data_IF_123438800852
#
_entry.id   IF_123438800852
#
_cell.length_a   1.000
_cell.length_b   1.000
_cell.length_c   1.000
_cell.angle_alpha   90.00
_cell.angle_beta   90.00
_cell.angle_gamma   90.00
#
_symmetry.space_group_name_H-M   'P 1'
#
loop_
_entity.id
_entity.type
_entity.pdbx_description
1 polymer ?
#
# COMPACT_ATOMS: atom_id res chain seq x y z
N UNK A 1 -1.07 21.74 15.17
CA UNK A 1 -1.69 20.97 14.46
C UNK A 1 -0.91 19.85 13.91
N UNK A 2 -1.98 19.01 13.58
CA UNK A 2 -0.90 17.89 12.18
C UNK A 2 -1.44 18.45 10.90
N UNK A 3 -0.42 18.40 10.38
CA UNK A 3 -0.95 18.25 8.87
C UNK A 3 -0.11 17.07 8.29
N UNK A 4 -1.08 16.09 7.22
CA UNK A 4 -0.37 14.95 6.48
C UNK A 4 -0.02 15.71 4.93
N UNK A 5 1.00 15.58 4.04
CA UNK A 5 1.71 15.84 3.36
C UNK A 5 2.00 14.65 2.32
N UNK A 6 1.47 14.27 0.90
CA UNK A 6 1.33 13.11 0.45
C UNK A 6 2.54 13.51 -0.95
N UNK A 7 3.11 12.45 -1.41
CA UNK A 7 4.58 12.65 -2.03
C UNK A 7 4.45 11.09 -2.59
N UNK A 8 3.33 10.92 -3.64
CA UNK A 8 3.23 10.13 -4.45
C UNK A 8 4.11 9.74 -5.70
N UNK A 9 4.65 8.56 -5.36
CA UNK A 9 5.58 8.17 -7.13
C UNK A 9 4.84 7.39 -8.12
N UNK A 10 3.91 8.22 -8.77
CA UNK A 10 3.56 7.56 -9.58
C UNK A 10 3.99 7.19 -10.98
N UNK A 11 4.15 5.71 -10.79
CA UNK A 11 5.05 5.14 -12.15
C UNK A 11 3.86 3.67 -12.08
N UNK A 12 4.13 3.18 -13.69
CA UNK A 12 3.13 2.20 -13.88
C UNK A 12 4.00 0.66 -13.63
N UNK A 13 3.32 -0.02 -13.38
CA UNK A 13 3.70 -0.86 -12.61
C UNK A 13 3.14 -2.03 -12.62
N UNK A 14 2.00 -2.28 -13.28
CA UNK A 14 1.34 -3.00 -14.06
C UNK A 14 2.08 -4.23 -14.98
N UNK A 15 2.77 -4.03 -15.75
CA UNK A 15 2.88 -4.48 -16.69
C UNK A 15 4.70 -5.42 -16.71
N UNK A 16 5.36 -4.30 -15.94
CA UNK A 16 6.83 -3.89 -14.88
C UNK A 16 7.69 -3.35 -16.39
N UNK A 17 7.14 -3.13 -17.61
CA UNK A 17 7.95 -2.42 -18.67
C UNK A 17 8.47 -1.18 -17.95
N UNK A 18 8.07 -0.30 -17.74
CA UNK A 18 7.98 0.85 -17.47
C UNK A 18 9.32 0.66 -15.80
N UNK A 19 8.90 -0.29 -15.33
CA UNK A 19 9.90 -0.40 -14.39
C UNK A 19 11.29 -0.86 -14.52
N UNK A 20 10.96 -1.89 -15.39
CA UNK A 20 12.26 -2.28 -15.99
C UNK A 20 13.42 -1.01 -16.64
N UNK A 21 12.40 -0.38 -17.45
CA UNK A 21 12.85 0.94 -18.31
C UNK A 21 13.70 2.29 -17.41
N UNK A 22 12.97 2.20 -16.26
CA UNK A 22 13.98 3.04 -14.83
C UNK A 22 14.59 2.18 -14.53
N UNK A 23 14.68 1.15 -14.11
CA UNK A 23 16.02 -0.01 -13.22
C UNK A 23 17.14 0.17 -14.22
N UNK A 24 16.83 -0.28 -15.82
CA UNK A 24 17.90 -0.50 -16.68
C UNK A 24 18.76 1.03 -16.90
N UNK A 25 18.01 1.89 -16.67
CA UNK A 25 18.91 3.70 -16.69
C UNK A 25 19.48 3.42 -15.83
N UNK A 26 19.25 3.09 -14.43
CA UNK A 26 19.73 3.00 -13.08
C UNK A 26 20.96 1.55 -12.78
N UNK A 27 21.41 0.82 -14.17
CA UNK A 27 22.69 0.23 -14.44
C UNK A 27 22.23 -1.53 -13.67
N UNK A 28 20.40 -1.67 -14.11
CA UNK A 28 20.22 -2.62 -13.59
C UNK A 28 20.61 -3.57 -14.77
N UNK A 29 21.32 -4.44 -14.56
CA UNK A 29 21.61 -6.09 -15.71
C UNK A 29 20.86 -7.08 -14.62
N UNK A 30 19.35 -7.58 -14.94
CA UNK A 30 18.99 -8.96 -14.32
C UNK A 30 19.74 -10.20 -14.67
N UNK A 31 20.44 -10.23 -15.73
CA UNK A 31 21.47 -11.05 -15.45
C UNK A 31 22.50 -11.19 -15.07
N UNK A 32 22.82 -10.47 -14.06
CA UNK A 32 24.34 -10.22 -13.34
C UNK A 32 23.78 -10.17 -11.94
N UNK A 33 22.36 -9.19 -11.60
CA UNK A 33 21.96 -8.89 -10.16
C UNK A 33 20.94 -10.19 -9.82
N UNK A 34 21.10 -10.42 -8.17
CA UNK A 34 20.53 -11.15 -7.22
C UNK A 34 18.92 -10.09 -7.69
N UNK A 35 18.45 -10.56 -7.06
CA UNK A 35 16.77 -10.70 -6.40
C UNK A 35 16.95 -9.96 -5.09
N UNK A 36 17.59 -9.98 -4.45
CA UNK A 36 18.32 -9.21 -3.70
C UNK A 36 18.77 -7.38 -3.94
N UNK A 37 19.46 -7.53 -4.53
CA UNK A 37 20.05 -6.72 -5.68
C UNK A 37 19.29 -5.52 -6.11
N UNK A 38 18.32 -6.39 -6.77
CA UNK A 38 17.06 -5.69 -7.47
C UNK A 38 16.36 -4.65 -7.10
N UNK A 39 15.69 -5.66 -5.46
CA UNK A 39 14.64 -4.64 -4.67
C UNK A 39 15.69 -3.63 -3.81
N UNK A 40 17.17 -3.80 -3.89
CA UNK A 40 17.88 -2.83 -3.51
C UNK A 40 18.09 -1.57 -4.09
N UNK A 41 17.82 -1.82 -5.30
CA UNK A 41 18.03 -0.87 -6.77
C UNK A 41 16.61 -0.17 -6.66
N UNK A 42 15.22 -0.77 -6.40
CA UNK A 42 14.03 -0.81 -6.62
C UNK A 42 13.87 1.01 -5.29
N UNK A 43 14.22 0.04 -3.81
CA UNK A 43 14.01 0.61 -2.88
C UNK A 43 14.94 2.22 -2.63
N UNK A 44 16.08 2.26 -3.58
CA UNK A 44 16.93 2.99 -3.42
C UNK A 44 16.94 4.13 -5.01
N UNK A 45 15.60 4.04 -5.51
CA UNK A 45 15.07 4.94 -6.00
C UNK A 45 14.53 5.14 -5.40
N UNK A 46 13.63 5.11 -4.53
CA UNK A 46 12.51 5.89 -3.69
C UNK A 46 13.09 6.44 -2.70
N UNK A 47 14.41 6.42 -2.21
CA UNK A 47 15.04 7.17 -1.12
C UNK A 47 15.63 8.21 -1.79
N UNK A 48 16.90 8.14 -2.97
CA UNK A 48 16.42 9.41 -3.79
C UNK A 48 15.62 10.25 -3.90
N UNK A 49 14.02 9.73 -4.07
CA UNK A 49 13.17 11.21 -4.32
C UNK A 49 12.65 11.64 -2.65
N UNK A 50 13.00 10.46 -2.02
CA UNK A 50 12.19 11.26 -0.45
C UNK A 50 13.60 12.32 -0.39
N UNK A 51 14.90 11.83 0.00
CA UNK A 51 16.05 12.59 0.12
C UNK A 51 15.87 13.90 -1.15
N UNK A 52 15.31 13.82 -2.22
CA UNK A 52 15.29 15.29 -2.86
C UNK A 52 14.24 15.89 -3.00
N UNK A 53 13.01 15.62 -2.29
CA UNK A 53 11.88 16.26 -2.06
C UNK A 53 11.74 15.76 -0.80
N UNK A 54 11.07 15.24 0.18
CA UNK A 54 10.50 14.99 0.86
C UNK A 54 11.08 15.58 1.97
N UNK A 55 12.31 15.17 2.52
CA UNK A 55 13.44 16.01 3.55
C UNK A 55 13.57 17.53 3.57
N UNK A 56 13.80 18.26 2.77
CA UNK A 56 13.85 19.87 2.43
C UNK A 56 12.37 20.04 3.12
N UNK A 57 11.66 19.79 2.55
CA UNK A 57 9.77 20.48 3.30
C UNK A 57 9.93 19.98 4.52
N UNK A 58 10.30 18.58 5.28
CA UNK A 58 10.26 18.47 6.27
C UNK A 58 11.43 19.59 7.41
N UNK A 59 12.60 19.93 6.90
CA UNK A 59 12.68 20.37 7.27
C UNK A 59 12.57 22.59 7.37
N UNK A 60 11.67 22.83 6.76
CA UNK A 60 10.96 23.81 6.52
C UNK A 60 9.87 23.99 7.33
N UNK A 61 9.02 22.46 7.85
CA UNK A 61 7.95 22.86 8.20
C UNK A 61 7.65 21.80 9.84
N UNK A 62 8.03 22.33 10.83
CA UNK A 62 8.16 21.03 12.15
C UNK A 62 6.61 20.53 12.05
N UNK A 63 4.78 20.85 11.93
CA UNK A 63 4.06 20.34 12.20
C UNK A 63 3.64 18.95 10.94
N UNK A 64 4.52 19.13 9.81
CA UNK A 64 4.04 17.95 8.77
C UNK A 64 4.27 16.49 8.83
N UNK A 65 3.55 15.87 8.77
CA UNK A 65 3.81 13.93 8.64
C UNK A 65 4.04 13.96 6.95
N UNK A 66 5.32 13.52 6.40
CA UNK A 66 4.85 13.45 5.06
C UNK A 66 4.82 11.81 5.08
N UNK A 67 3.44 11.48 4.06
CA UNK A 67 3.76 10.23 3.53
C UNK A 67 4.43 9.97 1.86
N UNK A 68 5.40 9.17 2.40
CA UNK A 68 5.92 8.44 0.87
C UNK A 68 4.98 7.28 0.40
N UNK A 69 4.39 7.36 -1.10
CA UNK A 69 3.62 6.07 -1.42
C UNK A 69 3.60 6.45 -2.74
N UNK A 70 4.40 5.26 -2.95
CA UNK A 70 4.88 4.56 -4.51
C UNK A 70 3.52 3.30 -4.61
N UNK A 71 3.47 2.92 -5.81
CA UNK A 71 2.03 2.21 -5.96
C UNK A 71 1.99 0.80 -5.52
N UNK A 72 0.87 -0.18 -5.80
CA UNK A 72 1.03 -1.30 -5.78
C UNK A 72 2.31 -2.00 -6.92
N UNK A 73 2.64 -3.01 -6.07
CA UNK A 73 3.71 -3.99 -6.93
C UNK A 73 5.10 -3.23 -7.85
N UNK A 74 5.56 -2.22 -6.71
CA UNK A 74 6.75 -1.61 -7.24
C UNK A 74 7.47 -2.51 -6.85
N UNK A 75 7.81 -3.27 -6.04
CA UNK A 75 8.50 -4.52 -5.47
C UNK A 75 7.98 -5.72 -6.74
N UNK A 76 8.73 -5.74 -7.77
CA UNK A 76 8.01 -7.04 -8.34
C UNK A 76 9.42 -7.02 -9.36
N UNK A 77 9.94 -8.31 -9.87
CA UNK A 77 11.04 -8.78 -10.86
C UNK A 77 11.31 -8.35 -11.77
N UNK A 78 12.33 -8.27 -13.27
CA UNK A 78 12.11 -7.84 -13.87
C UNK A 78 11.27 -8.70 -14.70
N UNK A 79 11.48 -9.79 -14.55
CA UNK A 79 10.54 -10.83 -15.89
C UNK A 79 8.88 -10.52 -15.45
N UNK A 80 8.55 -10.04 -14.47
CA UNK A 80 7.15 -9.86 -14.13
C UNK A 80 7.17 -10.71 -12.86
N UNK A 81 7.67 -11.63 -12.78
CA UNK A 81 7.71 -12.69 -11.46
C UNK A 81 7.45 -12.10 -10.41
N UNK A 82 6.96 -13.28 -9.20
CA UNK A 82 7.08 -13.15 -7.73
C UNK A 82 8.83 -13.00 -7.09
N UNK A 83 9.17 -12.31 -6.19
CA UNK A 83 10.53 -12.67 -5.18
C UNK A 83 10.35 -13.69 -5.01
N UNK A 84 11.40 -14.70 -4.71
CA UNK A 84 11.59 -15.64 -3.50
C UNK A 84 11.73 -15.16 -2.05
N UNK A 85 11.18 -15.82 -1.50
CA UNK A 85 10.65 -15.55 0.23
C UNK A 85 12.30 -15.14 0.73
N UNK A 86 13.32 -15.60 0.32
CA UNK A 86 14.47 -15.16 0.89
C UNK A 86 14.70 -13.87 0.81
N UNK A 87 14.40 -13.74 -0.46
CA UNK A 87 14.63 -12.39 -0.81
C UNK A 87 13.58 -11.19 -0.46
N UNK A 88 12.21 -11.04 -0.44
CA UNK A 88 11.01 -10.75 0.85
C UNK A 88 11.66 -10.66 2.14
N UNK A 89 12.21 -11.92 2.96
CA UNK A 89 12.20 -11.48 3.83
C UNK A 89 13.83 -10.65 4.18
N UNK A 90 14.55 -11.11 3.58
CA UNK A 90 15.97 -10.33 3.94
C UNK A 90 15.82 -8.59 3.50
N UNK A 91 15.01 -8.62 2.38
CA UNK A 91 14.65 -7.41 2.23
C UNK A 91 13.90 -6.27 3.24
N UNK A 92 13.57 -6.93 4.53
CA UNK A 92 12.81 -6.22 5.53
C UNK A 92 13.77 -5.29 6.26
N UNK A 93 14.89 -5.95 6.62
CA UNK A 93 15.91 -5.20 7.69
C UNK A 93 16.29 -4.46 6.46
N UNK A 94 16.82 -4.28 5.66
CA UNK A 94 16.94 -3.45 4.82
C UNK A 94 16.36 -2.34 4.70
N UNK A 95 14.90 -2.26 4.32
CA UNK A 95 13.87 -1.11 3.91
C UNK A 95 13.80 -0.50 5.02
N UNK A 96 14.03 -1.67 6.42
CA UNK A 96 13.96 -0.69 7.97
C UNK A 96 15.07 0.19 8.18
N UNK A 97 16.47 -0.48 8.15
CA UNK A 97 17.79 0.56 8.07
C UNK A 97 17.64 1.94 6.86
N UNK A 98 17.00 1.57 5.43
CA UNK A 98 17.03 2.80 4.97
C UNK A 98 15.70 4.20 5.65
N UNK A 99 14.67 3.47 5.77
CA UNK A 99 13.56 4.34 6.60
C UNK A 99 14.20 5.15 8.19
N UNK A 100 15.44 4.60 8.49
CA UNK A 100 15.73 5.49 9.82
C UNK A 100 17.09 6.66 9.45
N UNK A 101 16.95 6.70 8.06
CA UNK A 101 17.62 7.49 7.37
C UNK A 101 16.44 9.19 7.37
N UNK A 102 15.54 8.91 7.35
CA UNK A 102 14.55 9.69 6.99
C UNK A 102 13.43 9.59 8.32
N UNK A 103 13.54 9.65 9.56
CA UNK A 103 13.21 9.18 10.70
C UNK A 103 11.37 9.80 10.77
N UNK A 104 11.21 11.16 10.38
CA UNK A 104 10.16 11.88 10.25
C UNK A 104 9.28 11.47 9.00
N UNK A 105 9.29 10.61 8.47
CA UNK A 105 9.01 10.25 6.99
C UNK A 105 7.93 9.20 7.47
N UNK A 106 7.12 9.19 7.44
CA UNK A 106 6.04 8.11 7.22
C UNK A 106 5.75 7.11 5.66
N UNK A 107 6.86 6.08 5.50
CA UNK A 107 6.99 5.48 4.28
C UNK A 107 6.19 4.24 3.81
N UNK A 108 5.64 4.30 2.98
CA UNK A 108 5.16 3.15 2.86
C UNK A 108 4.89 2.55 0.99
N UNK A 109 6.37 1.91 1.07
CA UNK A 109 6.97 1.85 -0.12
C UNK A 109 6.43 0.76 -1.40
N UNK A 110 5.26 1.39 -1.20
CA UNK A 110 4.27 -0.04 -2.50
C UNK A 110 4.04 -1.30 -1.66
N UNK A 111 3.67 -2.36 -2.73
CA UNK A 111 3.63 -3.89 -2.47
C UNK A 111 4.83 -4.71 -3.17
N UNK A 112 4.94 -5.29 -2.37
CA UNK A 112 6.21 -6.76 -2.68
C UNK A 112 5.30 -8.08 -2.87
N UNK A 113 5.42 -8.28 -4.64
CA UNK A 113 5.34 -9.33 -4.87
C UNK A 113 6.21 -10.68 -4.77
N UNK A 114 6.12 -11.83 -3.97
CA UNK A 114 7.05 -12.84 -3.34
C UNK A 114 5.77 -13.97 -3.43
N UNK A 115 7.07 -14.88 -3.73
CA UNK A 115 6.24 -16.40 -3.48
C UNK A 115 7.14 -16.94 -2.34
N UNK A 116 6.15 -18.53 -1.94
CA UNK A 116 7.05 -19.43 -1.13
C UNK A 116 6.86 -21.03 -1.85
N UNK A 117 7.88 -22.14 -1.77
CA UNK A 117 6.96 -23.45 -1.90
C UNK A 117 5.70 -23.67 -1.27
N UNK A 118 5.12 -24.21 -1.88
CA UNK A 118 3.93 -24.80 -0.91
C UNK A 118 3.88 -26.20 -0.25
N UNK A 119 3.12 -26.27 0.51
CA UNK A 119 3.76 -27.49 1.63
C UNK A 119 2.10 -28.11 1.72
N UNK A 120 1.91 -28.96 1.13
CA UNK A 120 0.58 -30.01 1.16
C UNK A 120 0.36 -30.88 2.94
N UNK A 121 -0.69 -29.80 3.16
CA UNK A 121 -0.74 -30.47 4.90
C UNK A 121 -1.53 -31.50 4.46
N UNK A 122 -1.61 -32.54 3.62
CA UNK A 122 -2.57 -33.50 3.79
C UNK A 122 -2.57 -34.70 2.65
N UNK A 123 -1.97 -36.01 2.88
CA UNK A 123 -1.92 -37.21 2.08
C UNK A 123 -3.38 -36.73 0.93
N UNK A 124 -3.45 -36.02 0.00
CA UNK A 124 -4.64 -36.18 -0.97
C UNK A 124 -3.20 -36.69 -2.12
N UNK A 125 -4.22 -36.85 -3.24
CA UNK A 125 -3.65 -37.05 -4.69
C UNK A 125 -2.59 -36.03 -5.20
N UNK A 126 -1.25 -36.18 -4.68
CA UNK A 126 -0.26 -35.53 -5.40
C UNK A 126 -0.59 -34.41 -6.15
N UNK A 127 -1.19 -33.03 -5.15
CA UNK A 127 -0.66 -32.10 -6.24
C UNK A 127 0.94 -31.57 -6.35
N UNK A 128 1.07 -30.96 -7.81
CA UNK A 128 2.66 -31.44 -8.75
C UNK A 128 3.25 -30.87 -7.57
N UNK A 129 4.36 -31.46 -7.03
CA UNK A 129 5.86 -30.52 -6.44
C UNK A 129 6.27 -29.12 -6.78
N UNK A 130 5.41 -28.78 -7.56
CA UNK A 130 6.13 -27.47 -8.34
C UNK A 130 5.18 -26.40 -7.80
N UNK A 131 4.11 -25.96 -7.38
CA UNK A 131 3.89 -25.24 -6.88
C UNK A 131 4.03 -24.36 -5.66
N UNK A 132 3.72 -22.89 -6.14
CA UNK A 132 4.37 -22.14 -5.28
C UNK A 132 2.59 -20.86 -4.41
N UNK A 133 2.89 -20.75 -2.97
CA UNK A 133 2.15 -19.74 -2.67
C UNK A 133 2.65 -18.04 -3.22
N UNK A 134 1.87 -17.77 -3.85
CA UNK A 134 2.03 -15.80 -3.74
C UNK A 134 1.67 -14.81 -2.93
N UNK A 135 1.86 -13.75 -2.87
CA UNK A 135 2.04 -12.89 -1.67
C UNK A 135 2.30 -11.52 -2.56
N UNK A 136 1.06 -10.79 -1.87
CA UNK A 136 1.57 -8.98 -2.38
C UNK A 136 1.26 -8.91 -0.40
N UNK A 137 2.54 -8.15 -0.23
CA UNK A 137 2.51 -7.55 0.90
C UNK A 137 2.41 -6.04 0.67
N UNK A 138 1.98 -5.13 1.65
CA UNK A 138 2.55 -3.88 1.85
C UNK A 138 2.84 -3.69 2.99
N UNK A 139 3.96 -3.57 2.67
CA UNK A 139 5.36 -2.76 3.76
C UNK A 139 4.70 -1.00 4.52
N UNK A 140 4.71 -1.08 5.77
CA UNK A 140 4.53 0.60 5.87
C UNK A 140 6.08 1.09 7.46
N UNK A 141 7.14 1.61 7.12
CA UNK A 141 8.16 1.88 7.90
C UNK A 141 8.24 3.51 8.39
N UNK A 142 8.66 3.62 9.78
CA UNK A 142 8.94 4.79 10.25
C UNK A 142 9.84 4.53 11.24
N UNK A 143 10.62 5.16 11.13
CA UNK A 143 11.86 5.49 11.85
C UNK A 143 12.99 4.51 11.86
N UNK A 144 13.27 3.46 11.00
CA UNK A 144 13.31 2.24 10.93
C UNK A 144 12.78 1.03 11.94
N UNK A 145 11.41 1.40 11.71
CA UNK A 145 10.71 0.08 12.46
C UNK A 145 9.72 0.20 11.20
N UNK A 146 9.43 -1.36 11.50
CA UNK A 146 8.08 -1.81 10.59
C UNK A 146 6.89 -1.53 11.55
N UNK A 147 5.87 -0.79 10.78
CA UNK A 147 4.71 -0.75 11.82
C UNK A 147 3.86 -1.39 11.46
N UNK A 148 3.45 -2.07 10.14
CA UNK A 148 2.62 -2.42 9.33
C UNK A 148 2.87 -3.27 8.17
N UNK A 149 2.83 -4.74 8.42
CA UNK A 149 2.95 -6.13 7.11
C UNK A 149 1.66 -6.23 6.87
N UNK A 150 0.73 -6.01 5.74
CA UNK A 150 -0.35 -6.02 5.23
C UNK A 150 -0.97 -6.93 4.36
N UNK A 151 -0.95 -8.26 4.58
CA UNK A 151 -1.21 -9.11 3.26
C UNK A 151 -2.55 -8.64 2.51
N UNK A 152 -2.49 -8.21 1.03
CA UNK A 152 -3.40 -8.01 0.52
C UNK A 152 -4.40 -9.40 0.62
N UNK A 153 -5.92 -9.14 0.69
CA UNK A 153 -7.30 -10.03 0.89
C UNK A 153 -7.45 -10.80 -0.24
N UNK A 154 -7.84 -9.74 -1.16
CA UNK A 154 -8.67 -9.67 -2.56
C UNK A 154 -7.92 -9.34 -3.78
N UNK A 155 -7.60 -10.93 -4.46
CA UNK A 155 -7.10 -10.96 -5.96
C UNK A 155 -7.76 -10.47 -7.24
N UNK A 156 -7.17 -9.92 -8.32
CA UNK A 156 -7.56 -10.05 -9.58
C UNK A 156 -7.09 -11.09 -10.39
N UNK A 157 -7.74 -11.42 -11.46
CA UNK A 157 -7.20 -12.59 -12.38
C UNK A 157 -5.92 -11.55 -13.04
N UNK A 158 -6.06 -10.57 -13.05
CA UNK A 158 -5.01 -9.52 -13.86
C UNK A 158 -3.51 -9.52 -13.43
N UNK A 159 -3.64 -9.90 -11.83
CA UNK A 159 -2.47 -9.94 -10.84
C UNK A 159 -1.13 -11.05 -11.48
N UNK A 160 -1.32 -11.76 -12.36
CA UNK A 160 -0.08 -12.25 -12.98
C UNK A 160 -0.21 -13.79 -13.34
N UNK A 161 -1.41 -14.57 -12.42
CA UNK A 161 -1.53 -15.98 -12.37
C UNK A 161 -2.10 -17.06 -13.36
N UNK A 162 -1.34 -16.55 -14.71
CA UNK A 162 -1.14 -17.06 -15.99
C UNK A 162 -1.25 -18.46 -15.91
N UNK A 163 -2.35 -19.23 -15.42
CA UNK A 163 -2.47 -20.54 -15.87
C UNK A 163 -0.94 -22.00 -15.56
N UNK A 164 -0.23 -20.95 -14.27
CA UNK A 164 0.65 -21.89 -14.19
C UNK A 164 0.46 -22.54 -12.72
N UNK A 165 1.87 -23.24 -12.09
CA UNK A 165 1.41 -24.20 -10.93
C UNK A 165 1.07 -23.27 -9.46
N UNK A 166 1.11 -22.13 -9.91
CA UNK A 166 0.57 -21.20 -8.50
C UNK A 166 -0.72 -21.57 -8.05
N UNK A 167 -0.34 -21.40 -6.77
CA UNK A 167 -1.49 -21.34 -5.93
C UNK A 167 -1.24 -20.44 -5.13
N UNK A 168 -2.33 -19.59 -5.61
CA UNK A 168 -2.55 -17.82 -4.38
C UNK A 168 -2.60 -18.67 -2.70
N UNK A 169 -2.21 -17.48 -2.29
CA UNK A 169 -2.87 -17.56 -0.75
C UNK A 169 -4.61 -17.57 -0.53
N UNK A 170 -5.32 -18.23 -0.98
CA UNK A 170 -6.70 -17.81 -1.19
C UNK A 170 -6.78 -18.00 0.06
N UNK A 171 -7.39 -16.94 0.67
CA UNK A 171 -8.71 -17.51 1.55
C UNK A 171 -9.00 -18.72 1.92
N UNK A 172 -9.13 -19.75 1.57
CA UNK A 172 -10.01 -21.39 2.06
C UNK A 172 -9.12 -21.30 3.26
N UNK A 173 -9.80 -22.32 3.61
CA UNK A 173 -9.71 -22.11 5.09
C UNK A 173 -8.06 -23.14 5.44
N UNK A 174 -7.36 -23.16 4.29
CA UNK A 174 -6.46 -23.84 4.91
C UNK A 174 -4.73 -23.22 4.62
N UNK A 175 -5.06 -22.27 3.77
CA UNK A 175 -3.70 -20.89 4.00
C UNK A 175 -3.68 -19.82 5.20
N UNK A 176 -4.46 -19.91 5.84
CA UNK A 176 -4.85 -19.08 7.37
C UNK A 176 -3.91 -19.20 7.84
N UNK A 177 -2.86 -19.76 7.87
CA UNK A 177 -1.49 -20.24 8.48
C UNK A 177 -0.20 -19.29 8.11
N UNK A 178 -0.20 -19.40 6.95
CA UNK A 178 0.81 -18.66 6.70
C UNK A 178 0.42 -16.73 7.21
N UNK A 179 -0.71 -16.33 6.81
CA UNK A 179 -1.49 -15.28 7.33
C UNK A 179 -1.84 -15.34 8.71
N UNK A 180 -0.88 -14.97 9.59
CA UNK A 180 -0.84 -15.35 11.04
C UNK A 180 -1.90 -14.48 11.38
N UNK A 181 -3.38 -15.03 12.11
CA UNK A 181 -3.98 -14.51 12.61
C UNK A 181 -4.43 -13.39 13.45
N UNK A 182 -2.96 -12.72 13.69
CA UNK A 182 -2.54 -11.88 14.25
C UNK A 182 -2.11 -10.02 13.20
N UNK A 183 -2.33 -10.46 11.85
CA UNK A 183 -2.45 -9.56 10.88
C UNK A 183 -3.51 -8.50 10.77
N UNK A 184 -2.88 -6.74 11.25
CA UNK A 184 -4.01 -6.35 11.53
C UNK A 184 -3.75 -4.95 10.21
N UNK A 185 -4.43 -4.61 9.41
CA UNK A 185 -4.47 -3.70 8.78
C UNK A 185 -4.34 -2.23 9.35
N UNK A 186 -4.54 -1.86 10.73
CA UNK A 186 -4.69 -1.02 11.55
C UNK A 186 -3.17 -0.62 12.03
N UNK A 187 -2.78 0.45 12.10
CA UNK A 187 -1.51 0.44 13.23
C UNK A 187 -1.75 1.71 13.04
N UNK A 188 -0.47 2.47 14.62
CA UNK A 188 -0.29 4.04 14.69
C UNK A 188 1.11 4.28 14.11
N UNK A 189 1.01 5.84 13.98
CA UNK A 189 2.85 6.63 13.98
C UNK A 189 2.33 7.59 14.62
N UNK A 190 3.44 7.97 15.00
CA UNK A 190 3.97 9.05 16.29
C UNK A 190 4.61 10.14 15.52
N UNK A 191 3.71 10.97 15.25
CA UNK A 191 4.54 12.51 14.44
C UNK A 191 5.45 13.14 14.72
N UNK A 192 6.26 14.20 14.58
CA UNK A 192 7.28 15.15 15.20
C UNK A 192 6.70 15.66 16.62
N UNK A 193 5.78 15.61 16.80
CA UNK A 193 5.48 16.16 18.22
C UNK A 193 5.01 14.79 19.39
N UNK A 194 5.03 13.97 19.18
CA UNK A 194 4.58 13.20 19.61
C UNK A 194 3.16 12.53 19.93
N UNK A 195 2.69 13.00 18.99
CA UNK A 195 1.17 12.42 19.05
C UNK A 195 1.14 11.31 18.18
N UNK A 196 0.15 10.36 18.33
CA UNK A 196 -0.04 9.36 18.21
C UNK A 196 -1.60 9.67 17.19
N UNK A 197 -1.12 8.80 15.83
CA UNK A 197 -2.31 8.65 14.90
C UNK A 197 -2.78 7.54 14.26
N UNK A 198 -4.14 7.51 14.27
CA UNK A 198 -4.71 5.71 14.16
C UNK A 198 -4.55 6.10 12.59
N UNK A 199 -4.14 4.69 11.90
CA UNK A 199 -3.58 4.48 10.48
C UNK A 199 -4.32 2.99 10.42
N UNK A 200 -4.78 3.16 9.02
CA UNK A 200 -5.31 2.48 8.30
C UNK A 200 -4.83 1.69 6.53
N UNK A 201 -3.94 0.72 6.13
CA UNK A 201 -3.70 0.44 4.71
C UNK A 201 -4.81 -0.49 4.17
N UNK A 202 -4.76 -0.59 2.58
CA UNK A 202 -4.79 -1.44 2.29
C UNK A 202 -4.93 -1.69 0.74
N UNK A 203 -5.40 -2.91 0.16
CA UNK A 203 -4.14 -2.66 -1.78
C UNK A 203 -5.21 -3.19 -2.72
N UNK A 204 -5.50 -2.25 -3.76
CA UNK A 204 -6.23 -2.19 -4.53
C UNK A 204 -7.51 -2.73 -4.71
N UNK A 205 -7.67 -3.84 -5.05
CA UNK A 205 -9.05 -4.93 -4.93
C UNK A 205 -9.75 -4.88 -2.85
N UNK A 206 -8.61 -4.81 -2.50
CA UNK A 206 -9.09 -4.79 -0.93
C UNK A 206 -10.20 -3.82 -0.85
N UNK A 207 -10.01 -2.76 -1.32
CA UNK A 207 -10.73 -1.87 -1.43
C UNK A 207 -12.32 -1.37 -2.27
N UNK A 208 -12.67 -2.95 -3.15
CA UNK A 208 -13.59 -2.89 -3.72
C UNK A 208 -14.76 -3.48 -3.03
N UNK A 209 -15.88 -2.83 -2.90
CA UNK A 209 -17.20 -3.33 -2.82
C UNK A 209 -17.67 -4.52 -3.70
N UNK A 210 -17.80 -5.51 -3.07
CA UNK A 210 -18.50 -6.62 -3.89
C UNK A 210 -20.24 -6.93 -4.16
N UNK A 211 -20.71 -7.22 -5.20
CA UNK A 211 -21.85 -7.25 -5.06
C UNK A 211 -22.18 -8.87 -4.71
N UNK A 212 -23.28 -8.32 -3.33
CA UNK A 212 -23.99 -10.23 -2.73
C UNK A 212 -23.84 -10.44 -3.41
N UNK A 213 -23.67 -12.06 -3.53
CA UNK A 213 -23.75 -13.38 -4.53
C UNK A 213 -25.89 -13.67 -3.61
N UNK A 214 -26.84 -13.94 -4.71
CA UNK A 214 -27.88 -13.49 -4.14
C UNK A 214 -28.50 -14.13 -2.85
N UNK A 215 -28.73 -12.89 -1.97
CA UNK A 215 -29.32 -13.46 -0.68
C UNK A 215 -28.35 -12.98 0.33
N UNK A 216 -26.78 -12.45 -0.17
CA UNK A 216 -26.16 -11.90 1.10
C UNK A 216 -25.97 -10.53 1.46
N UNK A 217 -25.59 -10.14 2.64
CA UNK A 217 -25.37 -8.73 2.51
C UNK A 217 -24.13 -8.18 1.53
N UNK A 218 -24.26 -7.04 1.40
CA UNK A 218 -22.96 -6.62 0.76
C UNK A 218 -21.28 -6.42 1.16
N UNK A 219 -20.51 -7.23 0.71
CA UNK A 219 -19.03 -7.52 1.08
C UNK A 219 -18.54 -6.12 0.67
N UNK A 220 -17.80 -5.06 1.87
CA UNK A 220 -17.40 -3.90 1.65
C UNK A 220 -16.19 -4.19 1.23
N UNK A 221 -15.71 -2.89 1.54
CA UNK A 221 -14.11 -3.00 1.05
C UNK A 221 -13.07 -3.71 2.55
N UNK A 222 -12.20 -4.52 2.12
CA UNK A 222 -11.63 -5.34 3.63
C UNK A 222 -11.33 -4.26 4.93
N UNK A 223 -10.36 -3.43 4.41
CA UNK A 223 -10.38 -2.37 5.39
C UNK A 223 -11.56 -2.07 6.46
N UNK A 224 -13.07 -1.84 5.65
CA UNK A 224 -13.90 -1.20 6.48
C UNK A 224 -14.74 -2.53 7.08
N UNK A 225 -14.56 -3.82 6.74
CA UNK A 225 -14.90 -4.76 7.25
C UNK A 225 -14.29 -5.08 8.13
N UNK A 226 -12.91 -5.24 8.28
CA UNK A 226 -11.84 -5.33 9.28
C UNK A 226 -12.76 -4.07 10.45
N UNK A 227 -12.59 -3.28 10.43
CA UNK A 227 -12.68 -2.07 10.81
C UNK A 227 -14.27 -2.09 11.95
N UNK A 228 -15.30 -2.59 11.19
CA UNK A 228 -16.81 -2.83 11.84
C UNK A 228 -16.51 -3.84 12.51
N UNK A 229 -15.68 -4.93 12.53
CA UNK A 229 -15.76 -5.97 13.13
C UNK A 229 -15.18 -5.88 14.42
N UNK A 230 -13.68 -5.39 14.48
CA UNK A 230 -13.21 -4.30 15.39
C UNK A 230 -13.45 -3.44 16.62
N UNK A 231 -13.90 -2.44 16.01
CA UNK A 231 -14.66 -0.90 16.42
C UNK A 231 -16.04 -0.50 16.31
N UNK A 232 -16.79 -1.19 17.03
CA UNK A 232 -18.35 -1.36 16.63
C UNK A 232 -19.14 0.57 17.24
N UNK A 233 -17.38 1.20 18.15
CA UNK A 233 -17.73 2.46 18.53
C UNK A 233 -16.85 3.61 17.86
N UNK A 234 -16.03 3.14 17.07
CA UNK A 234 -15.04 4.16 16.70
C UNK A 234 -15.81 5.38 15.58
N UNK A 235 -14.53 6.32 15.57
CA UNK A 235 -14.98 7.28 14.51
C UNK A 235 -14.22 7.49 13.45
N UNK A 236 -13.55 6.22 12.89
CA UNK A 236 -12.44 5.74 11.96
C UNK A 236 -11.23 6.29 11.95
N UNK A 237 -10.59 5.90 11.28
CA UNK A 237 -8.76 6.49 11.39
C UNK A 237 -8.60 7.79 10.95
N UNK A 238 -7.58 8.37 11.40
CA UNK A 238 -6.84 9.44 11.06
C UNK A 238 -6.01 9.94 9.81
N UNK A 239 -6.21 8.46 9.37
CA UNK A 239 -5.14 8.31 7.83
C UNK A 239 -5.25 7.22 7.24
N UNK A 240 -5.83 6.90 6.10
CA UNK A 240 -6.01 5.52 5.15
C UNK A 240 -5.29 5.55 3.71
N UNK A 241 -4.17 4.78 4.00
CA UNK A 241 -3.46 4.80 2.81
C UNK A 241 -4.22 3.49 2.18
N UNK A 242 -4.18 3.82 0.82
CA UNK A 242 -4.60 3.18 -0.74
C UNK A 242 -3.34 2.86 -1.68
N UNK A 243 -2.73 1.78 -1.80
CA UNK A 243 -1.51 1.32 -2.83
C UNK A 243 -2.47 0.24 -3.72
N UNK A 244 -2.48 0.75 -5.22
CA UNK A 244 -3.37 0.10 -6.27
C UNK A 244 -2.49 -0.14 -7.61
N UNK A 245 -2.86 -0.88 -8.19
CA UNK A 245 -2.81 -0.87 -9.87
C UNK A 245 -3.51 -1.08 -10.49
N UNK A 246 -4.69 0.11 -10.82
CA UNK A 246 -5.82 0.04 -11.89
C UNK A 246 -6.89 -0.13 -11.07
N UNK A 247 -6.72 0.55 -10.27
CA UNK A 247 -8.59 0.67 -8.89
C UNK A 247 -8.75 1.88 -8.30
N UNK A 248 -10.05 2.39 -9.07
CA UNK A 248 -10.26 3.92 -8.57
C UNK A 248 -10.69 3.50 -7.18
N UNK A 249 -10.45 5.09 -6.60
CA UNK A 249 -10.95 5.45 -5.08
C UNK A 249 -12.96 4.93 -5.64
N UNK A 250 -12.91 4.43 -4.28
CA UNK A 250 -14.36 3.95 -3.88
C UNK A 250 -14.86 4.73 -2.91
N UNK A 251 -15.60 6.07 -2.52
CA UNK A 251 -15.78 6.53 -1.74
C UNK A 251 -16.27 5.73 -0.01
N UNK A 252 -17.38 5.20 -0.71
CA UNK A 252 -18.24 4.01 0.49
C UNK A 252 -17.14 3.19 1.42
N UNK A 253 -15.73 3.05 0.95
CA UNK A 253 -15.16 2.23 1.44
C UNK A 253 -13.94 3.12 2.11
N UNK A 254 -13.73 4.12 2.27
CA UNK A 254 -13.39 5.35 3.39
C UNK A 254 -13.30 5.23 4.50
N UNK A 255 -12.39 4.26 5.38
CA UNK A 255 -12.51 4.10 6.74
C UNK A 255 -11.83 5.77 7.67
N UNK A 256 -11.73 6.81 6.72
CA UNK A 256 -11.15 7.42 7.64
C UNK A 256 -12.03 8.56 8.31
N UNK A 257 -11.89 9.06 9.49
CA UNK A 257 -12.86 10.07 10.18
C UNK A 257 -12.78 11.02 9.49
N UNK A 258 -14.01 11.94 10.24
CA UNK A 258 -13.96 13.30 9.67
C UNK A 258 -12.94 14.44 10.11
N UNK A 259 -12.29 15.04 9.20
CA UNK A 259 -11.58 15.46 9.40
C UNK A 259 -9.99 14.85 9.04
N UNK A 260 -9.97 13.46 8.42
CA UNK A 260 -9.18 12.39 8.62
C UNK A 260 -8.79 12.74 6.96
N UNK A 261 -7.86 11.99 6.46
CA UNK A 261 -7.07 11.86 5.33
C UNK A 261 -7.17 10.45 4.38
N UNK A 262 -7.36 10.41 3.47
CA UNK A 262 -7.39 9.48 2.58
C UNK A 262 -5.97 9.63 1.31
N UNK A 263 -5.13 8.58 1.47
CA UNK A 263 -4.07 9.25 0.49
C UNK A 263 -3.88 7.66 -0.82
N UNK A 264 -3.92 7.72 -1.48
CA UNK A 264 -4.02 6.95 -2.92
C UNK A 264 -2.67 7.03 -3.56
N UNK A 265 -2.18 5.77 -4.19
CA UNK A 265 -0.97 5.94 -5.37
C UNK A 265 -1.55 4.69 -6.36
N UNK A 266 -2.13 4.78 -7.36
CA UNK A 266 -2.32 3.78 -8.36
C UNK A 266 -1.07 3.86 -9.89
N UNK A 267 -0.86 2.48 -10.05
CA UNK A 267 0.70 2.06 -11.12
C UNK A 267 -0.49 1.42 -11.89
N UNK A 268 -1.42 1.45 -12.22
CA UNK A 268 -2.30 0.95 -13.47
C UNK A 268 -2.28 2.04 -14.62
N UNK A 269 -1.79 1.02 -15.62
CA UNK A 269 -1.31 2.09 -16.97
C UNK A 269 -2.94 2.44 -17.32
N UNK A 270 -3.11 3.70 -17.77
CA UNK A 270 -4.09 4.76 -17.96
C UNK A 270 -4.82 4.48 -16.65
N UNK A 271 -4.61 4.72 -15.50
CA UNK A 271 -5.07 5.29 -14.49
C UNK A 271 -5.94 7.07 -14.65
N UNK A 272 -7.42 6.82 -14.70
CA UNK A 272 -7.62 8.47 -14.76
C UNK A 272 -6.87 9.77 -14.12
N UNK A 273 -7.15 9.04 -12.62
CA UNK A 273 -5.98 9.51 -11.48
C UNK A 273 -5.10 8.44 -11.12
N UNK A 274 -3.75 8.90 -11.45
CA UNK A 274 -2.66 8.10 -10.33
C UNK A 274 -2.31 8.40 -9.36
N UNK A 275 -3.05 9.32 -8.50
CA UNK A 275 -2.77 9.63 -7.34
C UNK A 275 -3.44 10.67 -6.69
N UNK A 276 -4.25 10.33 -5.19
CA UNK A 276 -4.96 10.97 -4.88
C UNK A 276 -4.73 10.85 -3.31
N UNK A 277 -4.75 12.68 -2.67
CA UNK A 277 -4.74 13.20 -1.44
C UNK A 277 -5.72 14.17 -0.84
N UNK A 278 -7.29 13.46 -0.30
CA UNK A 278 -8.24 14.16 0.51
C UNK A 278 -8.60 14.09 1.60
N UNK A 279 -8.78 15.28 2.18
CA UNK A 279 -9.60 15.92 3.39
C UNK A 279 -10.76 15.00 3.19
N UNK A 280 -11.06 14.25 4.27
CA UNK A 280 -12.75 13.54 4.67
C UNK A 280 -13.42 13.89 5.48
N UNK A 281 -14.48 14.91 4.49
CA UNK A 281 -15.82 15.62 5.44
C UNK A 281 -16.82 14.66 4.89
N UNK A 282 -17.86 14.94 6.31
CA UNK A 282 -18.68 13.74 6.56
C UNK A 282 -19.95 14.36 7.50
N UNK A 283 -20.98 13.89 7.42
CA UNK A 283 -21.94 14.92 7.69
C UNK A 283 -21.95 15.18 9.73
N UNK A 284 -23.37 15.92 10.26
CA UNK A 284 -23.13 16.39 11.11
C UNK A 284 -23.88 15.13 12.18
N UNK A 285 -23.04 15.27 13.33
CA UNK A 285 -23.58 14.25 14.14
C UNK A 285 -22.38 13.55 15.05
N UNK A 286 -22.47 12.63 15.89
CA UNK A 286 -21.17 12.49 16.38
C UNK A 286 -19.99 11.51 15.56
N UNK A 287 -19.01 11.53 15.57
CA UNK A 287 -18.01 10.98 14.81
C UNK A 287 -18.65 9.92 14.58
N UNK A 288 -18.62 8.72 15.67
CA UNK A 288 -19.02 7.28 14.89
C UNK A 288 -20.64 7.24 14.19
N UNK A 289 -21.53 8.10 14.46
CA UNK A 289 -22.76 8.41 13.47
C UNK A 289 -22.41 8.59 11.89
N UNK A 290 -21.44 9.80 12.06
CA UNK A 290 -21.05 10.24 10.74
C UNK A 290 -20.17 9.22 10.11
N UNK A 291 -19.26 8.37 10.41
CA UNK A 291 -18.27 7.31 9.45
C UNK A 291 -19.98 6.51 9.76
N UNK A 292 -21.05 5.65 10.49
CA UNK A 292 -21.87 4.73 9.59
C UNK A 292 -22.35 5.07 8.63
N UNK A 293 -22.20 6.56 7.84
CA UNK A 293 -23.09 6.86 6.62
C UNK A 293 -22.22 6.54 5.49
N UNK A 294 -20.78 6.22 5.74
CA UNK A 294 -20.30 5.38 4.83
C UNK A 294 -19.95 6.60 2.94
N UNK A 295 -20.31 7.47 3.08
CA UNK A 295 -20.60 8.33 2.01
C UNK A 295 -19.93 9.62 2.20
N UNK A 296 -18.30 9.55 2.43
CA UNK A 296 -17.71 10.79 2.88
C UNK A 296 -17.79 11.43 1.81
N UNK A 297 -17.84 13.49 1.74
CA UNK A 297 -17.23 14.28 0.58
C UNK A 297 -15.62 14.20 0.83
N UNK A 298 -15.22 14.67 -0.31
CA UNK A 298 -13.91 14.13 -0.76
C UNK A 298 -13.39 15.92 -0.96
N UNK A 299 -12.76 16.83 -0.23
CA UNK A 299 -11.87 18.23 -0.92
C UNK A 299 -10.44 17.49 -1.08
N UNK A 300 -10.53 17.81 -2.49
CA UNK A 300 -8.92 17.21 -3.26
C UNK A 300 -7.73 18.40 -2.69
N UNK A 301 -6.95 17.66 -2.12
CA UNK A 301 -5.32 19.11 -1.84
C UNK A 301 -5.36 19.34 -3.55
N UNK A 302 -4.55 19.87 -3.83
CA UNK A 302 -3.67 20.80 -4.74
C UNK A 302 -1.85 19.55 -4.91
N UNK A 303 -2.13 20.05 -6.45
CA UNK A 303 -1.04 19.01 -6.41
C UNK A 303 0.10 19.81 -7.23
N UNK A 304 1.28 19.25 -6.86
CA UNK A 304 2.31 19.51 -7.86
C UNK A 304 3.14 18.35 -8.50
N UNK A 305 3.44 18.10 -10.34
CA UNK A 305 4.09 17.17 -10.76
C UNK A 305 5.58 17.46 -11.17
N UNK A 306 6.74 16.51 -10.83
CA UNK A 306 7.47 16.74 -11.12
C UNK A 306 8.15 15.42 -12.06
N UNK A 307 8.48 15.70 -12.98
CA UNK A 307 8.55 14.52 -14.07
C UNK A 307 7.51 15.24 -15.29
N UNK A 308 8.16 14.62 -16.80
CA UNK A 308 6.89 14.51 -17.72
C UNK A 308 6.45 13.15 -18.01
N UNK A 309 7.39 12.26 -17.64
CA UNK A 309 6.28 11.12 -18.10
C UNK A 309 5.07 10.93 -16.88
N UNK A 310 4.01 10.30 -16.91
CA UNK A 310 3.13 10.30 -16.75
C UNK A 310 2.94 8.91 -16.23
N UNK A 311 3.85 8.15 -16.86
CA UNK A 311 4.34 6.74 -16.56
C UNK A 311 5.39 7.03 -15.54
N UNK A 312 5.76 7.48 -15.11
CA UNK A 312 7.39 8.00 -14.08
C UNK A 312 7.05 9.61 -13.44
N UNK A 313 6.69 9.70 -12.65
CA UNK A 313 6.73 11.23 -12.01
C UNK A 313 6.57 11.25 -10.47
N UNK A 314 6.70 11.90 -10.08
CA UNK A 314 6.78 12.39 -8.51
C UNK A 314 5.21 13.53 -8.31
N UNK A 315 4.51 13.30 -8.09
CA UNK A 315 3.30 14.08 -7.38
C UNK A 315 3.25 14.35 -5.82
N UNK A 316 3.51 15.92 -5.75
CA UNK A 316 3.35 16.63 -4.45
C UNK A 316 2.43 17.26 -3.93
N UNK A 317 1.54 17.02 -3.18
CA UNK A 317 0.36 16.85 -2.73
C UNK A 317 0.65 18.58 -1.37
N UNK A 318 -0.41 19.43 -1.81
CA UNK A 318 -0.56 20.46 -0.23
C UNK A 318 -0.23 19.94 0.94
N UNK A 319 -0.13 20.17 1.80
CA UNK A 319 -0.42 19.48 3.16
C UNK A 319 -2.13 19.74 3.91
N UNK A 320 -2.49 18.39 4.12
CA UNK A 320 -4.22 18.74 4.74
C UNK A 320 -4.48 18.81 6.05
N UNK A 321 -4.34 19.29 6.68
CA UNK A 321 -4.47 19.98 8.33
C UNK A 321 -6.01 18.61 8.82
N UNK A 322 -5.18 17.76 9.76
CA UNK A 322 -5.93 16.85 10.33
C UNK A 322 -6.72 17.97 11.46
N UNK A 323 -8.51 17.67 11.07
CA UNK A 323 -9.05 18.12 12.08
C UNK A 323 -9.81 17.41 13.44
N UNK A 324 -9.54 17.94 14.43
CA UNK A 324 -10.21 17.29 16.08
C UNK A 324 -11.49 16.68 15.39
#
# INVERSE_FOLDING_TARGET
MVCVQLFAYEVDTHNSDKMNEIMGRQGADPNEMSQEQYIHLQANLQVRLIQRYALPIIESRAEVLPVFLPPEFFFKWHSGEPYERPAFLNSLEYLASLSSAFPTVLWAPGTVWWKEPYIPQKEGPQEPRDHAIVHNSALVFHNGRLLCSWQKERLSDIDGLRRGPEVWDRWDDHSRRILDDTQSPFFSVIDSHGRQLSCGIEVCLDHRSLQPQRGEHPDFGILRTRYCSQYENGAGVDLHILTAAGMPLQPENIVSRRGGVIVRCDGGSGASSRSECHLVRRGEGSPASALRQWSPQLDPAAVEYWGKDPDNRLAIYAPVRLNE
#
